data_IF_567323707344
#
_entry.id   IF_567323707344
#
_cell.length_a   1.000
_cell.length_b   1.000
_cell.length_c   1.000
_cell.angle_alpha   90.00
_cell.angle_beta   90.00
_cell.angle_gamma   90.00
#
_symmetry.space_group_name_H-M   'P 1'
#
loop_
_entity.id
_entity.type
_entity.pdbx_description
1 polymer ?
#
# COMPACT_ATOMS: atom_id res chain seq x y z
N UNK A 1 -14.22 -25.77 0.12
CA UNK A 1 -13.81 -26.82 1.27
C UNK A 1 -13.82 -25.67 2.80
N UNK A 2 -14.08 -26.47 3.56
CA UNK A 2 -14.44 -25.60 5.05
C UNK A 2 -13.21 -25.28 5.88
N UNK A 3 -13.42 -23.81 6.26
CA UNK A 3 -12.76 -23.25 7.12
C UNK A 3 -10.74 -23.24 6.62
N UNK A 4 -10.27 -22.27 6.06
CA UNK A 4 -8.85 -22.45 5.81
C UNK A 4 -8.14 -21.39 6.84
N UNK A 5 -6.85 -21.92 7.56
CA UNK A 5 -6.36 -21.27 8.48
C UNK A 5 -5.34 -20.26 8.02
N UNK A 6 -5.08 -19.00 8.48
CA UNK A 6 -4.53 -17.63 7.65
C UNK A 6 -3.06 -17.77 8.51
N UNK A 7 -1.87 -17.79 8.05
CA UNK A 7 -0.93 -17.25 9.13
C UNK A 7 -0.11 -16.68 8.63
N UNK A 8 0.78 -15.82 9.27
CA UNK A 8 2.25 -15.11 9.15
C UNK A 8 2.96 -15.58 9.49
N UNK A 9 4.12 -15.42 8.72
CA UNK A 9 5.80 -15.98 8.88
C UNK A 9 6.05 -14.74 9.53
N UNK A 10 6.82 -14.95 10.58
CA UNK A 10 7.99 -14.18 11.55
C UNK A 10 9.53 -14.52 11.12
N UNK A 11 10.25 -14.22 10.91
CA UNK A 11 11.58 -14.58 11.06
C UNK A 11 11.88 -14.89 12.36
N UNK A 12 11.65 -14.62 13.29
CA UNK A 12 12.27 -14.84 14.66
C UNK A 12 11.59 -15.57 15.05
N UNK A 13 10.03 -15.70 15.35
CA UNK A 13 9.30 -16.12 15.95
C UNK A 13 8.72 -17.53 15.37
N UNK A 14 8.93 -17.83 14.15
CA UNK A 14 8.43 -18.66 12.95
C UNK A 14 6.90 -18.20 12.68
N UNK A 15 6.22 -19.76 12.45
CA UNK A 15 4.78 -19.32 11.87
C UNK A 15 4.37 -19.24 12.79
N UNK A 16 3.18 -17.70 12.48
CA UNK A 16 2.04 -17.30 14.03
C UNK A 16 1.00 -17.86 13.18
N UNK A 17 -0.14 -18.09 13.99
CA UNK A 17 -2.10 -18.15 13.44
C UNK A 17 -2.12 -16.64 13.70
N UNK A 18 -2.93 -16.48 12.32
CA UNK A 18 -3.13 -14.86 12.33
C UNK A 18 -4.60 -15.26 12.26
N UNK A 19 -5.21 -16.21 11.95
CA UNK A 19 -6.50 -16.77 11.63
C UNK A 19 -7.31 -17.22 11.15
N UNK A 20 -8.39 -17.31 10.71
CA UNK A 20 -9.35 -18.16 9.69
C UNK A 20 -10.29 -17.97 8.71
N UNK A 21 -10.53 -17.91 7.61
CA UNK A 21 -11.49 -17.84 6.87
C UNK A 21 -11.77 -18.65 6.13
N UNK A 22 -13.99 -18.85 5.80
CA UNK A 22 -14.10 -19.91 5.26
C UNK A 22 -14.56 -20.00 3.65
N UNK A 23 -13.20 -20.82 3.14
CA UNK A 23 -13.21 -20.19 1.57
C UNK A 23 -14.89 -20.25 0.71
N UNK A 24 -15.51 -21.19 1.14
CA UNK A 24 -17.09 -21.64 0.65
C UNK A 24 -17.82 -20.37 0.85
N UNK A 25 -17.73 -19.65 1.59
CA UNK A 25 -18.41 -18.33 1.46
C UNK A 25 -17.61 -17.11 1.04
N UNK A 26 -16.54 -17.24 1.22
CA UNK A 26 -15.62 -16.25 0.38
C UNK A 26 -15.78 -15.76 -1.57
N UNK A 27 -15.51 -14.52 -1.73
CA UNK A 27 -15.57 -14.51 -3.14
C UNK A 27 -13.90 -14.51 -3.59
N UNK A 28 -13.76 -14.76 -4.87
CA UNK A 28 -12.49 -15.48 -5.14
C UNK A 28 -12.07 -15.06 -6.41
N UNK A 29 -10.80 -14.64 -6.49
CA UNK A 29 -10.24 -13.86 -7.71
C UNK A 29 -8.97 -14.46 -8.16
N UNK A 30 -8.76 -14.72 -9.37
CA UNK A 30 -7.50 -15.63 -10.13
C UNK A 30 -6.65 -14.80 -10.59
N UNK A 31 -5.55 -14.96 -11.08
CA UNK A 31 -4.53 -14.46 -11.41
C UNK A 31 -5.13 -14.43 -12.97
N UNK A 32 -4.66 -13.29 -13.74
CA UNK A 32 -4.78 -13.20 -15.15
C UNK A 32 -3.93 -14.04 -16.26
N UNK A 33 -2.41 -14.52 -15.58
CA UNK A 33 -2.60 -15.60 -16.03
C UNK A 33 -3.03 -17.40 -15.82
N UNK A 34 -3.51 -17.26 -15.26
CA UNK A 34 -4.61 -18.71 -14.71
C UNK A 34 -5.59 -18.81 -15.93
N UNK A 35 -5.47 -17.33 -16.27
CA UNK A 35 -6.71 -17.50 -17.86
C UNK A 35 -6.15 -17.67 -18.98
N UNK A 36 -4.91 -17.60 -19.14
CA UNK A 36 -4.23 -17.49 -19.91
C UNK A 36 -3.32 -19.16 -20.29
N UNK A 37 -3.74 -19.96 -21.49
CA UNK A 37 -3.56 -20.87 -21.19
C UNK A 37 -2.04 -21.45 -21.81
N UNK A 38 -1.21 -20.22 -21.60
CA UNK A 38 0.01 -20.59 -22.71
C UNK A 38 1.26 -20.02 -21.91
N UNK A 39 0.93 -19.26 -20.43
CA UNK A 39 1.94 -18.62 -19.86
C UNK A 39 2.13 -19.46 -19.09
N UNK A 40 3.40 -20.68 -18.88
CA UNK A 40 4.33 -21.13 -17.32
C UNK A 40 4.50 -20.37 -16.68
N UNK A 41 3.60 -19.59 -15.97
CA UNK A 41 3.58 -19.01 -14.58
C UNK A 41 3.51 -20.35 -13.38
N UNK A 42 5.17 -20.57 -13.14
CA UNK A 42 4.76 -21.80 -11.91
C UNK A 42 4.92 -21.33 -10.46
N UNK A 43 3.89 -20.06 -10.36
CA UNK A 43 3.83 -19.32 -9.21
C UNK A 43 2.15 -19.10 -9.72
N UNK A 44 1.27 -20.18 -8.91
CA UNK A 44 -0.13 -19.91 -8.63
C UNK A 44 -0.37 -18.72 -8.13
N UNK A 45 -1.21 -17.35 -8.36
CA UNK A 45 -1.95 -16.63 -6.98
C UNK A 45 -3.41 -16.57 -7.30
N UNK A 46 -3.99 -16.48 -5.80
CA UNK A 46 -5.42 -16.19 -5.64
C UNK A 46 -5.65 -14.90 -4.60
N UNK A 47 -6.93 -13.81 -4.62
CA UNK A 47 -7.22 -13.48 -3.99
C UNK A 47 -8.41 -13.34 -3.57
N UNK A 48 -8.93 -14.05 -2.31
CA UNK A 48 -9.94 -13.72 -1.62
C UNK A 48 -10.37 -12.75 -0.76
N UNK A 49 -11.82 -12.40 -1.16
CA UNK A 49 -12.74 -11.39 -0.14
C UNK A 49 -13.76 -12.19 0.85
N UNK A 50 -13.05 -12.31 1.81
CA UNK A 50 -14.28 -13.18 3.00
C UNK A 50 -15.13 -12.15 3.25
N UNK A 51 -16.41 -12.51 3.85
CA UNK A 51 -17.42 -12.31 4.37
C UNK A 51 -17.78 -10.90 5.39
N UNK A 52 -16.74 -11.10 5.70
CA UNK A 52 -16.12 -9.70 6.64
C UNK A 52 -15.77 -8.78 6.30
N UNK A 53 -15.03 -8.63 5.06
CA UNK A 53 -14.31 -7.66 4.29
C UNK A 53 -13.05 -7.66 4.70
N UNK A 54 -12.47 -8.96 5.20
CA UNK A 54 -11.03 -9.17 5.06
C UNK A 54 -10.69 -9.82 3.74
N UNK A 55 -9.56 -9.65 3.17
CA UNK A 55 -8.78 -9.70 2.33
C UNK A 55 -7.41 -10.57 2.69
N UNK A 56 -7.58 -11.83 1.67
CA UNK A 56 -6.57 -12.82 1.72
C UNK A 56 -5.92 -13.48 0.55
N UNK A 57 -4.64 -13.71 0.31
CA UNK A 57 -4.20 -14.08 -0.69
C UNK A 57 -3.25 -15.50 -0.63
N UNK A 58 -3.45 -16.00 -1.30
CA UNK A 58 -2.90 -17.39 -1.55
C UNK A 58 -1.88 -17.80 -2.96
N UNK A 59 -0.55 -18.44 -2.32
CA UNK A 59 0.25 -19.12 -3.08
C UNK A 59 0.05 -20.06 -2.84
N UNK A 60 0.59 -21.31 -4.13
CA UNK A 60 0.73 -22.21 -4.33
C UNK A 60 1.58 -22.71 -5.71
N UNK A 61 2.27 -23.87 -5.41
CA UNK A 61 2.87 -24.46 -6.83
C UNK A 61 2.26 -25.22 -7.10
N UNK A 62 2.69 -25.48 -8.44
CA UNK A 62 1.94 -26.74 -9.25
C UNK A 62 2.54 -27.82 -8.61
N UNK A 63 3.39 -27.95 -8.13
CA UNK A 63 4.89 -29.18 -7.54
C UNK A 63 3.77 -30.04 -7.02
N UNK A 64 4.21 -31.60 -6.88
CA UNK A 64 3.63 -32.26 -6.19
C UNK A 64 4.41 -32.06 -4.88
N UNK A 65 3.64 -31.75 -3.58
CA UNK A 65 3.97 -31.38 -2.67
C UNK A 65 4.36 -30.07 -1.83
N UNK A 66 3.68 -29.04 -2.92
CA UNK A 66 3.23 -27.65 -2.77
C UNK A 66 2.30 -27.47 -1.76
N UNK A 67 2.47 -26.77 -0.60
CA UNK A 67 1.25 -26.26 0.18
C UNK A 67 0.92 -25.30 0.15
N UNK A 68 -0.74 -24.45 -0.24
CA UNK A 68 -0.82 -23.51 -0.19
C UNK A 68 -1.24 -22.67 0.44
N UNK A 69 -0.19 -21.23 0.33
CA UNK A 69 0.04 -20.23 2.00
C UNK A 69 -0.97 -19.65 1.66
N UNK A 70 -1.38 -19.25 3.22
CA UNK A 70 -2.08 -18.01 3.16
C UNK A 70 -2.10 -16.79 4.05
N UNK A 71 -2.05 -15.60 3.80
CA UNK A 71 -1.64 -14.41 4.71
C UNK A 71 -3.16 -13.76 4.33
N UNK A 72 -3.09 -12.69 4.85
CA UNK A 72 -4.49 -11.51 5.03
C UNK A 72 -3.23 -10.41 4.42
N UNK A 73 -3.75 -10.03 3.23
CA UNK A 73 -3.72 -8.67 2.71
C UNK A 73 -4.35 -7.33 3.20
N UNK A 74 -3.56 -5.96 3.25
CA UNK A 74 -4.33 -4.84 3.50
C UNK A 74 -5.21 -4.75 1.93
N UNK A 75 -5.94 -3.93 2.64
CA UNK A 75 -6.89 -3.49 1.54
C UNK A 75 -6.15 -2.79 0.22
N UNK A 76 -5.38 -1.89 0.51
CA UNK A 76 -4.21 -1.27 -0.55
C UNK A 76 -3.72 -2.41 -1.23
N UNK A 77 -2.89 -3.84 -0.65
CA UNK A 77 -2.25 -4.45 -1.40
C UNK A 77 -3.33 -5.55 -2.19
N UNK A 78 -4.57 -5.92 -2.03
CA UNK A 78 -5.66 -6.55 -2.36
C UNK A 78 -6.03 -5.51 -3.96
N UNK A 79 -5.73 -4.08 -3.85
CA UNK A 79 -6.38 -3.83 -4.85
C UNK A 79 -5.08 -3.12 -5.73
N UNK A 80 -4.10 -3.25 -5.41
CA UNK A 80 -2.84 -3.61 -6.08
C UNK A 80 -2.42 -4.46 -7.06
N UNK A 81 -2.64 -5.94 -6.22
CA UNK A 81 -3.27 -7.32 -7.06
C UNK A 81 -3.88 -6.97 -8.10
N UNK A 82 -5.31 -6.77 -7.68
CA UNK A 82 -6.57 -6.50 -8.38
C UNK A 82 -6.23 -5.73 -9.53
N UNK A 83 -5.23 -4.24 -9.44
CA UNK A 83 -4.97 -3.99 -10.96
C UNK A 83 -4.07 -4.25 -11.49
N UNK A 84 -3.12 -5.10 -11.34
CA UNK A 84 -1.59 -5.85 -11.70
C UNK A 84 -2.79 -6.94 -12.66
N UNK A 85 -3.70 -7.78 -11.98
CA UNK A 85 -4.51 -8.67 -13.00
C UNK A 85 -5.55 -8.72 -13.53
N UNK A 86 -5.80 -7.24 -13.65
CA UNK A 86 -6.86 -6.66 -14.84
C UNK A 86 -8.13 -6.74 -13.78
N UNK A 87 -8.52 -6.77 -12.68
CA UNK A 87 -10.17 -7.13 -12.48
C UNK A 87 -10.10 -6.07 -11.65
N UNK A 88 -10.61 -4.76 -12.91
CA UNK A 88 -10.58 -3.27 -12.80
C UNK A 88 -12.25 -3.94 -12.09
N UNK A 89 -12.86 -4.08 -12.86
CA UNK A 89 -14.67 -4.61 -12.08
C UNK A 89 -15.04 -4.52 -10.73
N UNK A 90 -14.14 -5.13 -10.54
CA UNK A 90 -13.90 -5.34 -8.75
C UNK A 90 -13.32 -4.39 -8.24
N UNK A 91 -12.36 -3.93 -8.59
CA UNK A 91 -11.56 -2.30 -7.97
C UNK A 91 -12.66 -1.42 -7.83
N UNK A 92 -13.54 -1.00 -8.94
CA UNK A 92 -14.99 -0.27 -8.67
C UNK A 92 -15.70 -1.00 -7.73
N UNK A 93 -16.04 -2.47 -7.64
CA UNK A 93 -17.08 -2.65 -7.35
C UNK A 93 -16.69 -2.58 -5.57
N UNK A 94 -15.30 -2.65 -4.88
CA UNK A 94 -15.36 -2.84 -3.72
C UNK A 94 -14.16 -1.64 -3.23
N UNK A 95 -14.03 -0.98 -4.31
CA UNK A 95 -13.39 0.47 -3.32
C UNK A 95 -13.54 1.93 -4.00
N UNK A 96 -14.99 1.83 -4.40
CA UNK A 96 -15.83 3.30 -4.76
C UNK A 96 -16.52 3.73 -3.55
N UNK A 97 -15.65 4.53 -2.68
CA UNK A 97 -15.60 5.60 -1.95
C UNK A 97 -14.34 5.96 -1.43
N UNK A 98 -13.76 7.15 -1.86
CA UNK A 98 -12.55 7.41 -1.64
C UNK A 98 -12.55 8.76 0.14
N UNK A 99 -12.52 7.72 1.18
CA UNK A 99 -12.39 8.37 2.50
C UNK A 99 -11.28 8.43 2.68
N UNK A 100 -10.70 9.63 2.59
CA UNK A 100 -9.37 10.28 3.12
C UNK A 100 -8.88 10.30 3.94
N UNK A 101 -8.64 9.28 4.65
CA UNK A 101 -7.52 9.16 5.70
C UNK A 101 -7.20 8.04 6.13
N UNK A 102 -5.54 7.69 6.13
CA UNK A 102 -5.08 7.15 7.35
C UNK A 102 -4.41 5.48 7.17
N UNK A 103 -3.63 5.24 6.02
CA UNK A 103 -2.94 3.89 5.54
C UNK A 103 -1.88 3.77 6.65
N UNK A 104 -1.12 2.53 5.96
CA UNK A 104 -0.23 2.32 6.68
C UNK A 104 1.06 2.47 5.80
N UNK A 105 2.62 2.68 6.67
CA UNK A 105 3.62 3.30 5.38
C UNK A 105 3.85 2.39 4.65
N UNK A 106 4.56 1.86 3.13
CA UNK A 106 5.15 1.38 2.69
C UNK A 106 6.11 1.97 1.41
N UNK A 107 6.76 2.78 2.05
CA UNK A 107 8.03 3.15 1.16
C UNK A 107 8.43 4.98 1.12
N UNK A 108 8.67 5.19 2.21
CA UNK A 108 9.75 6.32 2.06
C UNK A 108 9.15 7.70 2.25
N UNK A 109 9.03 8.38 3.87
CA UNK A 109 9.43 9.12 4.85
C UNK A 109 8.61 8.90 5.69
N UNK A 110 9.56 9.05 7.17
CA UNK A 110 8.92 9.22 8.51
C UNK A 110 7.88 9.86 8.31
N UNK A 111 6.61 9.08 8.82
CA UNK A 111 5.27 9.67 10.07
C UNK A 111 5.87 11.74 10.14
N UNK A 112 5.63 12.18 9.10
CA UNK A 112 5.24 13.75 10.10
C UNK A 112 3.70 13.61 10.59
N UNK A 113 3.98 14.32 11.64
CA UNK A 113 3.00 14.63 12.55
C UNK A 113 1.63 14.93 12.42
N UNK A 114 0.07 15.37 12.53
CA UNK A 114 -1.04 15.02 12.20
C UNK A 114 -0.90 16.74 11.62
N UNK A 115 -1.86 16.77 10.42
CA UNK A 115 -1.78 17.46 9.03
C UNK A 115 -2.37 19.18 9.82
N UNK A 116 -1.50 19.78 9.74
CA UNK A 116 -1.99 21.10 10.08
C UNK A 116 -2.32 22.14 9.11
N UNK A 117 -3.44 22.94 8.91
CA UNK A 117 -3.92 23.81 7.80
C UNK A 117 -3.03 24.92 8.59
N UNK A 118 -2.28 26.01 7.66
CA UNK A 118 -1.64 27.30 8.26
C UNK A 118 -2.39 28.13 6.75
N UNK A 119 -2.61 29.34 6.99
CA UNK A 119 -2.36 30.41 5.90
C UNK A 119 -1.27 31.03 5.80
N UNK A 120 -0.69 30.81 4.69
CA UNK A 120 0.45 31.64 4.37
C UNK A 120 -0.16 33.10 3.27
N UNK A 121 0.79 34.29 3.66
CA UNK A 121 0.54 35.18 2.92
C UNK A 121 0.81 34.87 1.45
N UNK A 122 0.49 35.81 0.02
CA UNK A 122 0.72 35.49 -0.87
C UNK A 122 2.52 35.57 -1.38
N UNK A 123 2.92 36.71 -0.45
CA UNK A 123 4.24 36.53 -0.56
C UNK A 123 5.31 35.40 0.11
N UNK A 124 4.67 35.15 0.65
CA UNK A 124 4.85 33.90 1.72
C UNK A 124 5.50 32.54 0.43
N UNK A 125 4.27 32.35 -0.25
CA UNK A 125 3.88 31.75 -1.01
C UNK A 125 5.05 31.52 -2.66
N UNK A 126 4.90 32.86 -2.93
CA UNK A 126 6.36 33.23 -3.82
C UNK A 126 7.21 33.10 -3.65
N UNK A 127 7.66 33.14 -2.24
CA UNK A 127 9.03 32.65 -2.13
C UNK A 127 9.30 31.38 -1.58
N UNK A 128 8.37 30.45 -1.32
CA UNK A 128 8.51 28.45 -1.30
C UNK A 128 8.26 28.04 -2.75
N UNK A 129 7.24 28.94 -3.84
CA UNK A 129 7.68 28.58 -5.08
C UNK A 129 9.09 29.09 -5.50
N UNK A 130 9.92 29.81 -5.79
CA UNK A 130 10.84 30.54 -5.49
C UNK A 130 11.90 29.39 -5.28
N UNK A 131 11.74 28.74 -4.24
CA UNK A 131 12.87 28.09 -3.22
C UNK A 131 12.85 26.98 -4.36
N UNK A 132 11.30 26.04 -4.60
CA UNK A 132 11.43 25.31 -4.84
C UNK A 132 11.60 25.04 -6.81
N UNK A 133 11.64 25.90 -7.70
CA UNK A 133 12.82 26.67 -7.99
C UNK A 133 13.98 26.58 -8.74
N UNK A 134 14.73 27.11 -7.48
CA UNK A 134 16.03 26.96 -7.78
C UNK A 134 16.40 25.71 -6.81
N UNK A 135 16.29 25.12 -6.11
CA UNK A 135 16.72 23.63 -5.65
C UNK A 135 16.21 22.60 -6.42
N UNK A 136 15.35 22.73 -7.57
CA UNK A 136 14.73 21.49 -8.21
C UNK A 136 16.22 20.87 -8.88
N UNK A 137 16.16 19.42 -8.79
CA UNK A 137 17.28 18.96 -9.64
C UNK A 137 17.16 17.88 -10.78
N UNK A 138 17.50 18.11 -11.89
CA UNK A 138 17.62 17.22 -12.99
C UNK A 138 15.87 16.71 -13.34
N UNK A 139 15.73 15.74 -13.23
CA UNK A 139 14.11 15.01 -13.49
C UNK A 139 13.42 14.90 -12.03
N UNK A 140 13.71 15.17 -11.05
CA UNK A 140 13.09 14.92 -9.87
C UNK A 140 12.92 16.92 -9.29
N UNK A 141 11.74 16.94 -9.84
CA UNK A 141 10.85 18.43 -9.32
C UNK A 141 10.45 18.34 -7.65
N UNK A 142 10.96 19.37 -6.85
CA UNK A 142 10.97 19.44 -5.65
C UNK A 142 9.23 19.42 -5.34
N UNK A 143 8.63 19.03 -4.23
CA UNK A 143 7.20 19.64 -4.21
C UNK A 143 6.83 20.47 -3.30
N UNK A 144 5.70 21.32 -3.37
CA UNK A 144 5.65 22.41 -1.99
C UNK A 144 5.76 21.96 -0.75
N UNK A 145 5.15 20.68 -0.58
CA UNK A 145 5.27 20.60 0.98
C UNK A 145 6.64 19.77 1.22
N UNK A 146 7.38 19.39 0.66
CA UNK A 146 9.08 19.37 0.62
C UNK A 146 9.89 21.06 0.57
N UNK A 147 9.42 22.06 -0.02
CA UNK A 147 9.75 23.35 0.24
C UNK A 147 9.70 23.67 1.78
N UNK A 148 8.83 23.46 1.86
CA UNK A 148 7.78 24.14 3.42
C UNK A 148 8.71 23.49 4.79
N UNK A 149 9.06 21.91 4.12
CA UNK A 149 9.35 21.71 5.45
C UNK A 149 11.11 21.72 5.37
N UNK A 150 11.39 21.81 4.42
CA UNK A 150 12.96 22.45 4.62
C UNK A 150 12.99 23.42 5.20
N UNK A 151 12.27 24.46 3.95
CA UNK A 151 12.54 25.98 4.94
C UNK A 151 12.15 26.02 6.18
N UNK A 152 10.89 25.44 7.12
CA UNK A 152 10.51 25.77 8.11
C UNK A 152 11.54 24.64 8.95
N UNK A 153 12.51 23.99 8.73
CA UNK A 153 13.38 23.25 9.37
C UNK A 153 14.45 24.14 9.67
N UNK A 154 14.88 25.00 8.42
CA UNK A 154 15.85 25.66 8.50
C UNK A 154 16.00 26.91 9.37
N UNK A 155 14.48 27.52 9.31
CA UNK A 155 14.08 28.63 10.28
C UNK A 155 14.41 28.29 11.84
N UNK A 156 14.07 26.85 11.87
CA UNK A 156 14.13 26.29 13.54
C UNK A 156 15.43 26.39 14.18
N UNK A 157 16.26 25.98 13.27
CA UNK A 157 17.38 25.54 13.38
C UNK A 157 18.81 27.05 13.58
N UNK A 158 18.09 27.69 12.59
CA UNK A 158 18.72 29.33 13.25
C UNK A 158 18.21 29.95 14.07
N UNK A 159 16.97 29.58 14.77
CA UNK A 159 16.52 30.37 16.33
C UNK A 159 16.66 29.38 17.02
N UNK A 160 17.42 28.20 17.20
CA UNK A 160 17.79 27.54 17.89
C UNK A 160 19.09 28.10 18.52
N UNK A 161 20.19 28.15 17.30
CA UNK A 161 21.43 28.76 17.23
C UNK A 161 21.46 30.45 17.90
N UNK A 162 20.33 30.90 18.17
CA UNK A 162 20.27 32.34 18.13
C UNK A 162 19.68 32.68 19.61
N UNK A 163 19.41 31.70 20.12
CA UNK A 163 18.95 31.32 21.90
C UNK A 163 19.80 31.22 23.10
#
# INVERSE_FOLDING_TARGET
MGRINVYRYDEIEGRQYAGHFDDTSAEKFLNAADNDMWEDTRLHEELYRTKGGRWVRCDWDQWQGSVAKYWFVTPDEARQWLLTEKHHDVVEKYFDELEEEAGPAVGGRPAIGPKRKVNLSEQTLARVAAYREQNSKGDKLMTEAEALRLLIEAGLDLWEKSA
#
